data_IF_507617816965
#
_entry.id   IF_507617816965
#
_cell.length_a   1.000
_cell.length_b   1.000
_cell.length_c   1.000
_cell.angle_alpha   90.00
_cell.angle_beta   90.00
_cell.angle_gamma   90.00
#
_symmetry.space_group_name_H-M   'P 1'
#
loop_
_entity.id
_entity.type
_entity.pdbx_description
1 polymer ?
#
# COMPACT_ATOMS: atom_id res chain seq x y z
N UNK A 1 21.98 -0.38 -15.07
CA UNK A 1 20.39 -0.24 -14.09
C UNK A 1 20.70 1.03 -13.15
N UNK A 2 19.85 1.74 -12.73
CA UNK A 2 20.06 2.56 -11.41
C UNK A 2 19.67 1.82 -10.39
N UNK A 3 20.12 2.51 -9.03
CA UNK A 3 19.80 1.70 -7.97
C UNK A 3 18.24 1.64 -7.24
N UNK A 4 17.99 1.38 -6.52
CA UNK A 4 16.52 1.52 -5.95
C UNK A 4 16.69 3.30 -5.57
N UNK A 5 18.13 3.40 -4.87
CA UNK A 5 18.09 4.47 -3.88
C UNK A 5 18.04 5.59 -4.91
N UNK A 6 18.95 5.56 -5.94
CA UNK A 6 19.16 6.43 -6.98
C UNK A 6 17.60 6.80 -7.36
N UNK A 7 16.93 5.83 -7.93
CA UNK A 7 15.67 6.14 -8.61
C UNK A 7 14.68 6.71 -7.63
N UNK A 8 14.64 6.52 -5.94
CA UNK A 8 13.90 7.25 -4.97
C UNK A 8 14.71 8.71 -4.93
N UNK A 9 15.43 8.53 -4.58
CA UNK A 9 16.44 9.76 -4.37
C UNK A 9 16.03 11.35 -5.62
N UNK A 10 15.97 10.42 -6.97
CA UNK A 10 15.72 11.30 -8.18
C UNK A 10 14.34 11.68 -7.78
N UNK A 11 13.15 10.72 -7.83
CA UNK A 11 11.77 11.08 -7.71
C UNK A 11 11.44 11.80 -6.55
N UNK A 12 12.49 11.88 -5.31
CA UNK A 12 11.81 13.04 -4.47
C UNK A 12 12.74 14.36 -4.70
N UNK A 13 14.11 14.10 -5.66
CA UNK A 13 14.53 15.65 -5.93
C UNK A 13 13.31 16.66 -6.50
N UNK A 14 12.90 15.60 -7.79
CA UNK A 14 11.93 16.33 -9.07
C UNK A 14 11.15 17.24 -8.09
N UNK A 15 10.16 15.84 -7.08
CA UNK A 15 8.90 16.60 -6.47
C UNK A 15 9.66 18.22 -5.60
N UNK A 16 10.37 17.71 -4.33
CA UNK A 16 10.81 18.88 -3.42
C UNK A 16 11.10 19.76 -3.96
N UNK A 17 11.48 19.75 -5.34
CA UNK A 17 12.48 21.13 -6.11
C UNK A 17 11.06 21.67 -6.95
N UNK A 18 10.13 21.32 -7.35
CA UNK A 18 9.09 21.19 -8.01
C UNK A 18 7.92 22.83 -7.19
N UNK A 19 8.00 23.77 -7.78
CA UNK A 19 7.74 24.86 -7.11
C UNK A 19 6.13 25.53 -7.96
N UNK A 20 5.87 24.61 -8.88
CA UNK A 20 4.67 24.81 -9.63
C UNK A 20 3.97 22.75 -9.50
N UNK A 21 2.64 23.65 -9.83
CA UNK A 21 1.38 22.10 -9.68
C UNK A 21 1.69 21.83 -8.54
N UNK A 22 0.82 20.33 -8.23
CA UNK A 22 1.04 19.83 -7.06
C UNK A 22 1.90 18.96 -6.22
N UNK A 23 2.74 19.07 -7.29
CA UNK A 23 4.03 17.80 -6.55
C UNK A 23 4.75 17.50 -5.66
N UNK A 24 5.25 19.30 -4.47
CA UNK A 24 5.07 18.85 -3.69
C UNK A 24 4.45 18.51 -2.66
N UNK A 25 3.34 18.14 -2.94
CA UNK A 25 2.32 17.07 -1.67
C UNK A 25 2.98 15.65 -1.45
N UNK A 26 3.85 15.46 -2.53
CA UNK A 26 3.84 13.95 -3.14
C UNK A 26 5.40 13.31 -2.47
N UNK A 27 5.95 12.34 -1.92
CA UNK A 27 7.02 11.46 -1.70
C UNK A 27 7.12 10.53 -1.88
N UNK A 28 8.40 10.27 -2.47
CA UNK A 28 8.86 8.11 -2.47
C UNK A 28 9.21 7.88 -1.17
N UNK A 29 8.25 7.11 -0.45
CA UNK A 29 8.43 6.45 0.36
C UNK A 29 8.23 4.78 0.72
N UNK A 30 8.96 4.07 1.49
CA UNK A 30 9.21 2.28 1.51
C UNK A 30 7.86 2.51 2.24
N UNK A 31 7.17 3.00 2.68
CA UNK A 31 6.21 2.12 3.60
C UNK A 31 4.65 3.08 3.30
N UNK A 32 3.35 2.50 2.93
CA UNK A 32 2.12 2.95 2.69
C UNK A 32 1.08 2.49 3.97
N UNK A 33 0.56 3.82 4.33
CA UNK A 33 -0.31 3.69 5.62
C UNK A 33 -1.95 3.51 4.29
N UNK A 34 -2.72 2.16 4.55
CA UNK A 34 -3.89 1.56 3.50
C UNK A 34 -4.74 1.43 4.31
N UNK A 35 -5.17 2.64 5.55
CA UNK A 35 -5.92 2.13 6.53
C UNK A 35 -6.96 1.79 6.56
N UNK A 36 -7.91 0.95 7.04
CA UNK A 36 -9.38 0.85 7.01
C UNK A 36 -10.04 1.72 7.40
N UNK A 37 -9.69 2.21 9.13
CA UNK A 37 -10.33 2.88 9.88
C UNK A 37 -9.13 3.73 10.96
N UNK A 38 -8.96 5.19 10.93
CA UNK A 38 -8.25 6.02 11.41
C UNK A 38 -8.64 6.45 13.12
N UNK A 39 -7.75 6.07 14.02
CA UNK A 39 -8.30 6.97 14.78
C UNK A 39 -8.61 8.82 15.26
N UNK A 40 -9.38 8.84 16.42
CA UNK A 40 -9.44 10.29 16.76
C UNK A 40 -8.74 10.47 17.95
N UNK A 41 -8.77 11.23 18.49
CA UNK A 41 -8.44 11.89 19.80
C UNK A 41 -8.89 13.29 20.15
N UNK A 42 -9.40 13.36 21.06
CA UNK A 42 -10.37 14.65 21.26
C UNK A 42 -10.40 15.45 19.83
N UNK A 43 -11.18 14.78 18.87
CA UNK A 43 -10.98 14.95 17.40
C UNK A 43 -10.65 15.46 16.76
N UNK A 44 -9.29 15.11 16.62
CA UNK A 44 -7.82 15.24 16.19
C UNK A 44 -7.60 13.85 15.77
N UNK A 45 -6.51 13.64 14.61
CA UNK A 45 -6.05 12.81 13.89
C UNK A 45 -5.29 11.94 14.76
N UNK A 46 -5.22 10.74 15.03
CA UNK A 46 -4.08 10.02 15.59
C UNK A 46 -3.34 9.07 14.19
N UNK A 47 -2.41 8.53 14.77
CA UNK A 47 -1.39 7.75 14.18
C UNK A 47 -1.60 6.40 14.47
N UNK A 48 -2.60 6.34 15.34
CA UNK A 48 -3.44 4.82 15.91
C UNK A 48 -4.73 4.82 15.40
N UNK A 49 -5.44 3.16 15.11
CA UNK A 49 -6.78 3.13 15.05
C UNK A 49 -7.42 1.66 15.69
N UNK A 50 -8.53 1.27 15.30
CA UNK A 50 -8.82 0.06 15.18
C UNK A 50 -8.84 -0.69 14.11
N UNK A 51 -8.62 -0.12 12.73
CA UNK A 51 -7.97 -0.69 11.70
C UNK A 51 -7.15 -0.33 10.37
N UNK A 52 -5.95 -0.63 10.91
CA UNK A 52 -4.45 0.19 10.53
C UNK A 52 -3.11 -0.68 9.87
N UNK A 53 -3.12 -0.04 8.61
CA UNK A 53 -2.52 -1.36 7.75
C UNK A 53 -1.44 -0.90 6.94
N UNK A 54 -0.11 -0.88 7.46
CA UNK A 54 1.21 -0.82 6.85
C UNK A 54 1.30 -1.95 5.64
N UNK A 55 1.48 -0.92 4.39
CA UNK A 55 2.36 -1.62 3.07
C UNK A 55 3.52 -1.43 3.00
N UNK A 56 4.45 -2.27 2.63
CA UNK A 56 5.42 -2.02 2.24
C UNK A 56 5.93 -3.15 0.34
N UNK A 57 6.60 -2.93 -0.28
CA UNK A 57 6.70 -3.47 -1.34
C UNK A 57 8.05 -3.78 -1.39
N UNK A 58 8.42 -5.27 -2.32
CA UNK A 58 9.58 -5.78 -1.77
C UNK A 58 10.04 -6.58 -3.30
N UNK A 59 11.20 -6.51 -4.03
CA UNK A 59 11.60 -7.31 -4.95
C UNK A 59 11.62 -8.70 -4.68
N UNK A 60 11.48 -9.39 -5.56
CA UNK A 60 11.56 -11.03 -4.79
C UNK A 60 12.60 -11.44 -4.63
N UNK A 61 13.87 -10.49 -5.39
CA UNK A 61 15.46 -10.77 -4.33
C UNK A 61 15.39 -9.93 -2.94
N UNK A 62 14.61 -9.60 -2.55
CA UNK A 62 14.42 -9.11 -0.51
C UNK A 62 14.81 -7.72 -0.62
N UNK A 63 14.86 -7.08 -2.25
CA UNK A 63 15.19 -5.65 -1.69
C UNK A 63 13.82 -4.87 -1.93
N UNK A 64 13.92 -4.33 -0.80
CA UNK A 64 13.04 -3.66 -0.54
C UNK A 64 12.49 -2.16 -1.69
N UNK A 65 11.17 -1.85 -2.00
CA UNK A 65 11.07 -1.50 -3.03
C UNK A 65 10.22 0.30 -2.34
N UNK A 66 9.51 0.85 -3.32
CA UNK A 66 9.32 2.10 -2.58
C UNK A 66 7.57 2.47 -3.17
N UNK A 67 7.03 3.07 -2.82
CA UNK A 67 5.45 3.81 -3.54
C UNK A 67 6.06 5.81 -3.54
N UNK A 68 5.50 6.15 -4.75
CA UNK A 68 5.31 7.48 -4.62
C UNK A 68 3.72 7.70 -4.43
N UNK A 69 3.64 8.62 -2.80
CA UNK A 69 2.45 9.12 -2.53
C UNK A 69 2.06 10.00 -2.20
N UNK A 70 0.90 10.70 -1.44
CA UNK A 70 1.12 11.68 -0.67
C UNK A 70 1.21 12.20 0.83
N UNK A 71 1.08 12.76 1.78
CA UNK A 71 1.00 12.59 3.10
C UNK A 71 0.08 11.54 3.56
N UNK A 72 1.07 10.93 4.56
CA UNK A 72 0.41 9.54 5.23
C UNK A 72 -0.93 10.06 6.53
N UNK A 73 -0.56 10.91 6.85
CA UNK A 73 -0.89 11.61 8.23
C UNK A 73 -2.61 12.56 8.09
N UNK A 74 -2.05 12.97 6.73
CA UNK A 74 -3.90 13.99 6.71
C UNK A 74 -3.73 13.71 4.85
N UNK A 75 -4.04 11.98 5.33
CA UNK A 75 -3.63 11.60 3.44
C UNK A 75 -4.68 12.47 2.30
N UNK A 76 -4.24 12.21 1.24
CA UNK A 76 -5.38 12.83 0.28
C UNK A 76 -6.45 11.21 -0.13
N UNK A 77 -7.45 11.33 -0.13
CA UNK A 77 -8.43 10.52 -0.36
C UNK A 77 -9.68 10.66 -1.46
N UNK A 78 -9.91 9.63 -2.03
CA UNK A 78 -11.17 9.41 -2.99
C UNK A 78 -12.43 8.84 -2.31
N UNK A 79 -13.29 9.19 -2.49
CA UNK A 79 -14.41 8.48 -2.45
C UNK A 79 -15.69 7.94 -3.99
N UNK A 80 -15.65 6.60 -3.44
CA UNK A 80 -16.80 6.00 -4.52
C UNK A 80 -17.26 4.98 -4.13
N UNK A 81 -18.62 4.95 -5.00
CA UNK A 81 -19.00 3.28 -4.74
C UNK A 81 -18.58 2.09 -5.07
N UNK A 82 -19.24 1.24 -4.24
CA UNK A 82 -18.81 0.10 -4.94
C UNK A 82 -19.09 -1.02 -6.23
N UNK A 83 -19.95 0.04 -6.77
CA UNK A 83 -20.42 -0.10 -7.82
C UNK A 83 -19.46 0.44 -9.19
N UNK A 84 -18.93 1.69 -8.75
CA UNK A 84 -18.18 1.90 -9.77
C UNK A 84 -16.42 1.70 -9.62
N UNK A 85 -16.07 0.85 -8.90
CA UNK A 85 -14.60 0.07 -8.74
C UNK A 85 -15.25 -0.99 -9.72
N UNK A 86 -13.65 -1.23 -11.23
CA UNK A 86 -13.94 -2.73 -11.59
C UNK A 86 -13.09 -3.36 -11.69
N UNK A 87 -13.14 -4.42 -11.25
CA UNK A 87 -11.96 -5.86 -11.00
C UNK A 87 -12.30 -6.78 -12.66
N UNK A 88 -11.39 -6.81 -12.42
CA UNK A 88 -11.30 -8.71 -14.11
C UNK A 88 -10.90 -9.85 -12.72
N UNK A 89 -12.20 -10.64 -12.97
CA UNK A 89 -12.36 -11.59 -12.34
C UNK A 89 -13.10 -12.67 -13.27
N UNK A 90 -13.20 -14.12 -12.67
CA UNK A 90 -13.87 -14.75 -12.92
C UNK A 90 -14.71 -15.73 -12.09
N UNK A 91 -16.50 -16.14 -12.23
CA UNK A 91 -17.16 -16.47 -11.37
C UNK A 91 -17.03 -18.19 -11.29
N UNK A 92 -16.03 -18.36 -13.07
CA UNK A 92 -15.80 -20.16 -13.04
C UNK A 92 -15.46 -20.72 -11.86
N UNK A 93 -15.64 -22.15 -11.92
CA UNK A 93 -15.16 -22.71 -10.66
C UNK A 93 -14.62 -22.31 -9.83
N UNK A 94 -15.26 -21.28 -8.65
CA UNK A 94 -15.27 -20.51 -7.35
C UNK A 94 -14.47 -19.88 -7.50
N UNK A 95 -13.82 -19.06 -8.56
CA UNK A 95 -12.74 -18.35 -8.89
C UNK A 95 -10.87 -18.42 -8.92
N UNK A 96 -10.65 -17.45 -9.06
CA UNK A 96 -8.99 -17.91 -9.09
C UNK A 96 -8.67 -17.25 -10.51
N UNK A 97 -7.36 -16.94 -10.33
CA UNK A 97 -6.58 -16.21 -11.85
C UNK A 97 -6.44 -17.23 -13.15
N UNK A 98 -7.37 -17.40 -13.19
CA UNK A 98 -7.71 -18.86 -14.55
C UNK A 98 -7.94 -18.00 -15.71
N UNK A 99 -7.43 -18.75 -16.73
CA UNK A 99 -7.28 -18.24 -18.29
C UNK A 99 -8.60 -17.97 -18.52
N UNK A 100 -9.80 -18.74 -18.71
CA UNK A 100 -11.11 -18.52 -19.00
C UNK A 100 -11.95 -17.52 -18.21
N UNK A 101 -13.48 -16.98 -18.96
CA UNK A 101 -13.79 -16.29 -18.07
C UNK A 101 -13.81 -15.16 -17.70
N UNK A 102 -12.18 -14.30 -17.56
CA UNK A 102 -11.71 -13.27 -16.82
C UNK A 102 -12.39 -12.24 -17.54
N UNK A 103 -13.27 -10.92 -16.76
CA UNK A 103 -14.28 -10.34 -17.34
C UNK A 103 -14.21 -9.13 -15.87
N UNK A 104 -14.32 -7.85 -16.85
CA UNK A 104 -14.57 -6.66 -15.72
C UNK A 104 -15.58 -7.04 -14.91
N UNK A 105 -15.96 -7.08 -14.21
CA UNK A 105 -16.74 -6.99 -12.82
C UNK A 105 -16.90 -5.68 -11.96
N UNK A 106 -18.08 -5.14 -11.16
CA UNK A 106 -18.01 -4.56 -10.02
C UNK A 106 -17.43 -4.95 -9.01
N UNK A 107 -17.08 -4.41 -7.91
CA UNK A 107 -16.70 -4.89 -6.85
C UNK A 107 -18.22 -4.81 -6.31
N UNK A 108 -19.24 -4.30 -5.82
CA UNK A 108 -20.57 -5.30 -5.49
C UNK A 108 -20.50 -6.06 -5.95
N UNK A 109 -20.29 -6.69 -7.42
CA UNK A 109 -21.18 -7.75 -7.83
C UNK A 109 -20.39 -9.10 -6.92
N UNK A 110 -18.84 -8.98 -6.80
CA UNK A 110 -17.69 -10.14 -6.20
C UNK A 110 -18.48 -9.68 -4.89
N UNK A 111 -18.56 -8.65 -4.30
CA UNK A 111 -19.14 -8.43 -2.53
C UNK A 111 -20.35 -9.60 -2.20
N UNK A 112 -21.27 -9.17 -3.46
CA UNK A 112 -22.47 -9.56 -3.23
C UNK A 112 -23.00 -11.47 -3.48
N UNK A 113 -21.49 -11.67 -4.36
CA UNK A 113 -22.08 -13.62 -4.52
C UNK A 113 -20.17 -13.69 -4.48
N UNK A 114 -19.60 -13.35 -3.00
CA UNK A 114 -18.24 -13.62 -2.90
C UNK A 114 -17.58 -14.95 -3.03
N UNK A 115 -18.82 -16.35 -2.38
CA UNK A 115 -18.18 -17.65 -2.90
C UNK A 115 -17.92 -17.85 -4.25
N UNK A 116 -18.84 -17.18 -4.95
CA UNK A 116 -18.28 -17.08 -6.24
C UNK A 116 -17.24 -17.11 -6.77
N UNK A 117 -16.50 -16.42 -6.49
CA UNK A 117 -15.04 -15.09 -6.98
C UNK A 117 -14.08 -15.99 -5.85
N UNK A 118 -14.40 -16.58 -4.55
CA UNK A 118 -13.09 -16.55 -3.65
C UNK A 118 -13.58 -18.08 -3.04
N UNK A 119 -13.97 -19.23 -3.56
CA UNK A 119 -14.38 -20.19 -3.10
C UNK A 119 -13.56 -21.41 -3.56
N UNK A 120 -12.90 -20.72 -4.70
CA UNK A 120 -11.75 -20.97 -4.65
C UNK A 120 -10.04 -21.42 -3.25
N UNK A 121 -10.59 -20.17 -2.99
CA UNK A 121 -9.64 -19.83 -1.77
C UNK A 121 -10.39 -20.62 0.05
N UNK A 122 -11.31 -21.12 -0.29
CA UNK A 122 -12.39 -21.63 0.80
C UNK A 122 -13.15 -20.84 1.50
N UNK A 123 -13.53 -19.81 0.73
CA UNK A 123 -14.73 -18.48 0.78
C UNK A 123 -15.72 -19.56 0.82
N UNK A 124 -16.90 -19.71 1.99
CA UNK A 124 -17.95 -20.56 1.90
C UNK A 124 -19.37 -19.37 2.64
N UNK A 125 -19.78 -18.58 2.37
CA UNK A 125 -20.11 -17.23 2.51
C UNK A 125 -20.95 -16.88 0.95
N UNK A 126 -22.29 -16.56 1.24
CA UNK A 126 -22.96 -16.07 -0.47
C UNK A 126 -22.58 -14.65 -0.51
N UNK A 127 -22.40 -14.35 0.44
CA UNK A 127 -22.49 -12.77 0.22
C UNK A 127 -21.95 -12.06 1.66
N UNK A 128 -20.52 -10.87 1.23
CA UNK A 128 -20.24 -9.76 2.62
C UNK A 128 -20.57 -8.66 2.13
N UNK A 129 -21.43 -8.30 0.95
CA UNK A 129 -22.19 -7.08 0.59
C UNK A 129 -22.51 -6.53 2.20
N UNK A 130 -22.84 -5.01 1.86
CA UNK A 130 -23.11 -4.13 2.95
C UNK A 130 -23.88 -2.99 2.36
N UNK A 131 -25.31 -2.58 2.24
CA UNK A 131 -25.86 -1.76 0.94
C UNK A 131 -25.28 -0.81 1.54
N UNK A 132 -25.27 0.20 2.97
CA UNK A 132 -25.17 0.98 3.06
C UNK A 132 -23.30 1.37 3.17
N UNK A 133 -22.32 0.46 3.75
CA UNK A 133 -20.92 0.42 3.72
C UNK A 133 -20.63 0.78 2.62
N UNK A 134 -21.31 -0.45 1.55
CA UNK A 134 -20.81 -0.18 0.27
C UNK A 134 -21.18 1.20 -0.61
N UNK A 135 -21.36 1.82 -0.05
CA UNK A 135 -21.62 3.59 -1.16
C UNK A 135 -20.81 4.22 -0.71
N UNK A 136 -19.84 4.19 0.40
CA UNK A 136 -18.60 4.98 0.50
C UNK A 136 -17.05 3.98 0.83
N UNK A 137 -16.71 3.89 -0.64
CA UNK A 137 -15.46 3.26 -0.60
C UNK A 137 -14.54 3.96 -0.77
N UNK A 138 -13.77 4.09 0.38
CA UNK A 138 -12.35 4.91 0.34
C UNK A 138 -10.77 4.57 -1.01
N UNK A 139 -10.54 5.55 -2.05
CA UNK A 139 -9.83 4.74 -2.50
C UNK A 139 -8.82 5.96 -2.72
N UNK A 140 -7.41 5.57 -2.86
CA UNK A 140 -6.03 5.78 -2.92
C UNK A 140 -5.52 5.72 -4.20
N UNK A 141 -5.05 6.56 -4.68
CA UNK A 141 -4.16 6.60 -5.96
C UNK A 141 -2.92 6.29 -5.49
N UNK A 142 -1.52 6.05 -6.01
CA UNK A 142 -0.18 5.67 -5.73
C UNK A 142 0.65 4.87 -6.94
N UNK A 143 1.57 5.06 -7.47
CA UNK A 143 2.46 5.03 -8.33
C UNK A 143 3.75 4.67 -7.66
N UNK A 144 4.65 3.83 -8.59
CA UNK A 144 5.96 3.60 -8.50
C UNK A 144 6.76 3.47 -9.96
N UNK A 145 8.17 3.52 -9.46
CA UNK A 145 9.04 3.85 -10.62
C UNK A 145 9.93 2.44 -10.00
N UNK A 146 9.70 1.42 -11.04
CA UNK A 146 10.71 0.22 -10.50
C UNK A 146 11.95 0.53 -11.36
N UNK A 147 13.13 0.20 -11.16
CA UNK A 147 14.25 0.21 -11.78
C UNK A 147 14.64 -1.58 -12.65
N UNK A 148 14.89 -1.07 -13.74
CA UNK A 148 14.92 -2.54 -14.73
C UNK A 148 16.11 -2.29 -15.32
N UNK A 149 16.78 -3.76 -16.34
CA UNK A 149 17.92 -3.61 -17.05
C UNK A 149 17.41 -3.25 -18.13
N UNK A 150 18.71 -1.96 -19.17
CA UNK A 150 18.59 -1.43 -20.32
C UNK A 150 18.57 -3.12 -20.98
N UNK A 151 17.05 -3.01 -21.97
CA UNK A 151 16.82 -3.85 -22.71
C UNK A 151 15.04 -3.95 -23.33
N UNK A 152 14.79 -4.68 -23.66
CA UNK A 152 13.13 -4.67 -24.91
C UNK A 152 12.92 -5.84 -23.22
N UNK A 153 11.34 -5.41 -23.09
CA UNK A 153 10.80 -6.51 -22.33
C UNK A 153 11.81 -6.73 -21.13
N UNK A 154 12.30 -6.10 -20.84
CA UNK A 154 12.90 -6.59 -19.34
C UNK A 154 12.02 -6.26 -17.87
N UNK A 155 12.27 -7.14 -17.14
CA UNK A 155 11.29 -7.04 -16.22
C UNK A 155 11.66 -7.25 -14.62
N UNK A 156 10.99 -6.89 -13.48
CA UNK A 156 11.41 -6.93 -12.09
C UNK A 156 9.97 -7.94 -11.55
N UNK A 157 10.09 -8.71 -10.52
CA UNK A 157 9.34 -9.73 -9.68
C UNK A 157 8.93 -9.03 -8.56
N UNK A 158 7.98 -8.38 -7.89
CA UNK A 158 7.38 -8.03 -7.01
C UNK A 158 6.44 -8.41 -6.02
N UNK A 159 6.11 -8.26 -4.71
CA UNK A 159 5.12 -8.59 -4.40
C UNK A 159 4.93 -7.71 -3.00
N UNK A 160 3.31 -6.68 -2.72
CA UNK A 160 3.42 -6.31 -1.36
C UNK A 160 3.27 -7.03 -0.43
N UNK A 161 3.17 -6.45 0.71
CA UNK A 161 3.39 -7.09 2.30
C UNK A 161 2.44 -6.19 2.81
N UNK A 162 1.29 -6.94 3.62
CA UNK A 162 0.44 -6.01 4.33
C UNK A 162 0.79 -6.44 5.84
N UNK A 163 0.97 -5.39 6.45
CA UNK A 163 1.01 -5.62 8.05
C UNK A 163 -0.06 -4.52 8.66
N UNK A 164 -1.06 -5.80 8.99
CA UNK A 164 -2.21 -5.01 9.69
C UNK A 164 -1.94 -4.62 11.61
N UNK A 165 -2.52 -3.83 12.08
CA UNK A 165 -1.77 -3.52 13.76
C UNK A 165 -3.02 -4.19 14.51
N UNK A 166 -3.90 -4.43 13.93
CA UNK A 166 -5.20 -4.92 14.70
C UNK A 166 -5.38 -6.37 14.65
N UNK A 167 -4.81 -7.58 13.87
CA UNK A 167 -4.88 -8.95 13.19
C UNK A 167 -4.31 -9.60 14.51
N UNK A 168 -4.24 -10.36 15.23
CA UNK A 168 -3.31 -11.07 16.33
C UNK A 168 -2.96 -12.59 15.84
N UNK A 169 -3.82 -12.98 15.11
CA UNK A 169 -3.82 -14.59 14.69
C UNK A 169 -4.82 -14.68 13.57
N UNK A 170 -4.15 -15.68 12.51
CA UNK A 170 -4.48 -16.21 11.65
C UNK A 170 -5.91 -16.42 11.67
N UNK A 171 -6.67 -16.96 12.45
CA UNK A 171 -8.10 -17.48 12.89
C UNK A 171 -8.80 -16.05 13.34
N UNK A 172 -8.36 -15.12 13.10
CA UNK A 172 -9.29 -13.74 13.77
C UNK A 172 -8.83 -12.36 12.89
N UNK A 173 -8.82 -12.84 11.50
CA UNK A 173 -8.47 -11.80 10.71
C UNK A 173 -9.21 -10.58 10.70
N UNK A 174 -8.46 -9.11 10.33
CA UNK A 174 -8.96 -7.87 10.36
C UNK A 174 -10.20 -7.91 8.91
N UNK A 175 -9.14 -8.02 8.03
CA UNK A 175 -9.46 -7.90 6.73
C UNK A 175 -9.71 -8.94 5.87
N UNK A 176 -10.43 -9.17 4.93
CA UNK A 176 -10.45 -9.94 3.84
C UNK A 176 -9.43 -9.06 2.71
N UNK A 177 -8.74 -9.61 2.06
CA UNK A 177 -8.13 -8.77 1.42
C UNK A 177 -7.86 -9.28 -0.43
N UNK A 178 -8.40 -8.62 -1.27
CA UNK A 178 -8.53 -8.74 -2.69
C UNK A 178 -7.48 -8.29 -3.34
N UNK A 179 -6.34 -9.24 -3.76
CA UNK A 179 -5.98 -8.42 -4.85
C UNK A 179 -5.88 -8.49 -6.10
N UNK A 180 -6.19 -7.32 -7.41
CA UNK A 180 -6.58 -6.87 -8.21
C UNK A 180 -5.76 -6.90 -9.48
N UNK A 181 -5.34 -7.56 -10.46
CA UNK A 181 -4.66 -7.13 -11.61
C UNK A 181 -5.39 -7.62 -12.77
N UNK A 182 -5.28 -7.25 -14.24
CA UNK A 182 -6.10 -7.54 -15.66
C UNK A 182 -6.06 -9.01 -15.57
N UNK A 183 -5.03 -9.36 -14.88
CA UNK A 183 -4.76 -11.29 -15.46
C UNK A 183 -5.75 -12.06 -14.53
N UNK A 184 -6.74 -11.59 -12.86
CA UNK A 184 -7.93 -11.93 -12.59
C UNK A 184 -7.77 -11.16 -10.82
N UNK A 185 -8.96 -11.79 -10.07
CA UNK A 185 -8.77 -11.85 -8.62
C UNK A 185 -8.34 -12.95 -7.78
N UNK A 186 -6.88 -12.54 -6.94
CA UNK A 186 -6.71 -13.39 -6.12
C UNK A 186 -7.10 -12.89 -4.50
N UNK A 187 -7.77 -13.83 -3.77
CA UNK A 187 -8.79 -13.76 -2.24
C UNK A 187 -7.84 -14.33 -1.70
N UNK A 188 -7.84 -13.49 -0.46
CA UNK A 188 -6.13 -13.67 0.80
C UNK A 188 -7.27 -13.35 2.09
N UNK A 189 -6.19 -13.19 3.12
CA UNK A 189 -6.90 -12.42 4.34
C UNK A 189 -5.83 -12.15 5.14
N UNK A 190 -5.83 -10.52 5.82
CA UNK A 190 -4.45 -10.50 7.15
C UNK A 190 -4.40 -11.78 7.57
N UNK A 191 -3.23 -11.27 8.30
CA UNK A 191 -2.80 -12.53 9.42
C UNK A 191 -2.05 -11.87 10.41
N UNK A 192 -1.33 -12.80 11.36
CA UNK A 192 -0.69 -12.65 12.54
C UNK A 192 0.94 -12.28 11.75
N UNK A 193 1.59 -11.43 12.07
CA UNK A 193 2.94 -10.47 11.56
C UNK A 193 2.57 -9.62 10.25
N UNK A 194 3.65 -9.65 9.43
CA UNK A 194 3.77 -9.27 7.67
C UNK A 194 3.19 -10.23 7.19
N UNK A 195 2.52 -10.59 5.96
CA UNK A 195 2.15 -10.73 5.29
C UNK A 195 2.10 -10.99 3.75
N UNK A 196 2.83 -11.22 2.91
CA UNK A 196 3.09 -11.20 1.50
C UNK A 196 1.89 -11.33 0.56
N UNK A 197 1.21 -10.83 -0.58
CA UNK A 197 0.15 -10.97 -1.24
C UNK A 197 0.43 -11.48 -2.67
N UNK A 198 -0.04 -12.52 -2.97
CA UNK A 198 0.80 -13.42 -4.22
C UNK A 198 -0.69 -12.94 -4.65
N UNK A 199 -0.39 -13.72 -6.48
CA UNK A 199 -1.04 -13.51 -7.20
C UNK A 199 -1.78 -15.32 -7.44
N UNK A 200 -3.28 -15.57 -7.22
CA UNK A 200 -3.18 -16.75 -7.03
C UNK A 200 -4.02 -17.72 -8.44
N UNK A 201 -3.50 -18.80 -8.96
CA UNK A 201 -4.21 -19.29 -10.05
C UNK A 201 -4.55 -21.32 -9.35
N UNK A 202 -5.91 -21.39 -9.68
CA UNK A 202 -6.44 -22.44 -9.11
C UNK A 202 -5.47 -23.83 -10.71
N UNK A 203 -4.80 -24.68 -10.53
CA UNK A 203 -5.12 -25.69 -11.30
C UNK A 203 -6.14 -26.29 -11.66
N UNK A 204 -5.58 -27.55 -12.97
CA UNK A 204 -6.30 -28.33 -12.90
C UNK A 204 -6.71 -29.21 -12.05
N UNK A 205 -5.83 -29.53 -10.67
CA UNK A 205 -6.26 -30.41 -9.77
C UNK A 205 -7.09 -30.06 -8.55
N UNK A 206 -7.07 -28.75 -8.96
CA UNK A 206 -7.93 -27.65 -7.71
C UNK A 206 -6.70 -27.57 -6.98
N UNK A 207 -5.49 -27.32 -6.91
CA UNK A 207 -4.21 -27.20 -6.30
C UNK A 207 -4.62 -25.49 -6.56
N UNK A 208 -3.89 -24.34 -5.44
CA UNK A 208 -4.03 -23.09 -5.57
C UNK A 208 -2.38 -22.67 -5.41
N UNK A 209 -1.95 -22.04 -6.43
CA UNK A 209 -0.48 -22.23 -6.68
C UNK A 209 -0.65 -20.68 -6.62
N UNK A 210 0.22 -19.99 -5.82
CA UNK A 210 0.57 -18.63 -6.18
C UNK A 210 2.03 -18.00 -6.64
N UNK A 211 1.51 -16.84 -7.21
CA UNK A 211 2.43 -16.39 -8.06
C UNK A 211 3.19 -14.84 -7.38
N UNK A 212 4.63 -14.61 -7.73
CA UNK A 212 4.78 -13.36 -7.61
C UNK A 212 4.28 -12.33 -8.47
N UNK A 213 3.86 -10.97 -8.78
CA UNK A 213 3.92 -10.03 -9.69
C UNK A 213 5.14 -9.80 -10.58
N UNK A 214 5.14 -9.96 -11.81
CA UNK A 214 5.76 -9.53 -12.90
C UNK A 214 5.67 -7.62 -13.25
N UNK A 215 6.50 -6.70 -13.23
CA UNK A 215 6.54 -5.82 -13.68
C UNK A 215 7.20 -5.41 -15.20
N UNK A 216 6.95 -5.89 -16.49
CA UNK A 216 7.46 -6.04 -17.36
C UNK A 216 7.60 -4.36 -18.03
N UNK A 217 8.90 -3.90 -18.60
CA UNK A 217 8.78 -2.64 -19.49
C UNK A 217 7.61 -2.60 -20.69
N UNK A 218 7.46 -1.50 -21.30
CA UNK A 218 6.67 -1.79 -22.83
C UNK A 218 6.78 -0.63 -23.16
N UNK A 219 6.36 -0.23 -24.38
CA UNK A 219 5.94 1.01 -25.42
C UNK A 219 5.15 1.94 -24.74
N UNK A 220 4.77 1.87 -24.32
CA UNK A 220 3.88 2.93 -23.20
C UNK A 220 3.95 3.73 -22.65
N UNK A 221 3.91 5.33 -22.73
CA UNK A 221 4.83 6.16 -21.72
C UNK A 221 3.93 6.28 -20.97
N UNK A 222 4.58 7.43 -19.37
CA UNK A 222 4.17 7.43 -17.99
C UNK A 222 2.55 8.03 -18.00
N UNK A 223 1.55 7.73 -17.51
CA UNK A 223 0.84 8.42 -17.37
C UNK A 223 -0.71 8.12 -18.39
N UNK A 224 -1.86 8.15 -18.16
CA UNK A 224 -2.89 8.08 -18.85
C UNK A 224 -2.80 6.91 -20.02
N UNK A 225 -4.31 6.48 -20.04
CA UNK A 225 -4.49 5.37 -20.98
C UNK A 225 -3.81 4.26 -21.71
N UNK A 226 -3.95 3.16 -21.61
CA UNK A 226 -3.30 1.96 -22.32
C UNK A 226 -3.98 1.27 -23.13
N UNK A 227 -3.66 1.81 -24.64
CA UNK A 227 -4.58 1.34 -25.78
C UNK A 227 -3.98 0.51 -26.69
N UNK A 228 -4.15 -0.65 -26.20
CA UNK A 228 -2.99 -1.74 -27.11
C UNK A 228 -3.57 -2.42 -28.54
N UNK A 229 -2.36 -2.25 -29.41
CA UNK A 229 -3.33 -3.00 -30.74
C UNK A 229 -3.60 -4.03 -30.48
N UNK A 230 -3.99 -5.08 -31.64
CA UNK A 230 -4.25 -6.12 -31.66
C UNK A 230 -3.75 -7.04 -31.74
N UNK A 231 -2.21 -6.85 -32.34
CA UNK A 231 -0.63 -7.60 -32.38
C UNK A 231 0.22 -7.54 -31.12
N UNK A 232 -0.21 -6.36 -30.50
CA UNK A 232 0.81 -5.96 -28.97
C UNK A 232 -0.22 -6.73 -27.69
N UNK A 233 -1.83 -7.08 -27.89
CA UNK A 233 -2.28 -7.98 -27.24
C UNK A 233 -2.12 -9.92 -27.24
N UNK A 234 -2.15 -9.89 -28.50
CA UNK A 234 -1.63 -11.20 -29.49
C UNK A 234 -0.38 -11.91 -28.46
N UNK A 235 0.45 -10.46 -28.92
CA UNK A 235 1.71 -11.24 -28.27
C UNK A 235 2.00 -11.39 -26.49
N UNK A 236 1.41 -10.41 -25.91
CA UNK A 236 1.34 -10.28 -24.88
C UNK A 236 0.49 -11.87 -24.01
N UNK A 237 -0.34 -11.99 -24.74
CA UNK A 237 -1.08 -13.52 -24.64
C UNK A 237 -0.39 -14.29 -24.91
N UNK A 238 0.59 -14.72 -25.68
CA UNK A 238 1.46 -15.50 -26.43
C UNK A 238 2.26 -16.12 -25.30
N UNK A 239 3.33 -14.91 -24.34
CA UNK A 239 3.90 -14.64 -23.78
C UNK A 239 3.28 -15.05 -22.00
N UNK A 240 2.10 -14.90 -22.17
CA UNK A 240 0.96 -14.95 -20.75
C UNK A 240 1.50 -14.26 -20.12
N UNK A 241 1.12 -12.58 -20.63
CA UNK A 241 1.38 -11.74 -20.01
C UNK A 241 0.08 -10.94 -19.79
N UNK A 242 -0.43 -10.07 -19.20
CA UNK A 242 -1.63 -9.24 -18.66
C UNK A 242 -1.94 -8.11 -19.99
N UNK A 243 -2.89 -8.57 -20.24
CA UNK A 243 -3.16 -7.00 -21.75
C UNK A 243 -4.24 -6.27 -21.11
N UNK A 244 -4.79 -5.55 -21.35
CA UNK A 244 -4.98 -3.74 -20.87
C UNK A 244 -6.93 -4.38 -20.74
N UNK A 245 -7.42 -3.75 -19.44
CA UNK A 245 -8.59 -4.26 -19.23
C UNK A 245 -9.43 -2.98 -18.58
N UNK A 246 -10.48 -3.05 -18.76
CA UNK A 246 -11.22 -1.84 -17.64
C UNK A 246 -10.83 -2.59 -15.44
N UNK A 247 -10.19 -1.38 -15.67
CA UNK A 247 -9.73 -2.33 -13.81
C UNK A 247 -9.82 -0.61 -13.05
N UNK A 248 -10.24 -0.41 -11.80
CA UNK A 248 -10.44 0.90 -10.80
C UNK A 248 -11.23 1.18 -11.42
N UNK A 249 -11.29 2.50 -11.21
CA UNK A 249 -12.57 3.55 -10.99
C UNK A 249 -13.10 3.72 -12.61
N UNK A 250 -14.32 4.65 -13.18
CA UNK A 250 -14.50 4.67 -14.60
C UNK A 250 -13.15 5.33 -15.04
N UNK A 251 -12.65 6.13 -14.80
CA UNK A 251 -11.69 7.60 -14.90
C UNK A 251 -10.54 6.62 -15.23
N UNK A 252 -10.12 6.03 -14.67
CA UNK A 252 -8.79 4.84 -14.95
C UNK A 252 -8.91 4.51 -16.41
N UNK A 253 -9.49 4.07 -17.01
CA UNK A 253 -9.97 3.30 -18.34
C UNK A 253 -9.00 2.02 -18.02
N UNK A 254 -9.07 1.54 -19.32
CA UNK A 254 -8.34 0.47 -19.50
C UNK A 254 -6.89 0.46 -19.64
N UNK A 255 -6.11 -0.39 -18.35
CA UNK A 255 -4.73 -0.29 -18.15
C UNK A 255 -3.94 -1.62 -18.40
N UNK A 256 -3.24 -2.10 -18.40
CA UNK A 256 -2.61 -3.20 -17.38
C UNK A 256 -1.60 -2.60 -16.73
N UNK A 257 -0.95 -1.71 -16.70
CA UNK A 257 -0.34 -0.94 -15.24
C UNK A 257 -0.58 -1.17 -13.79
N UNK A 258 -1.75 -1.98 -13.68
CA UNK A 258 -2.43 -1.54 -12.44
C UNK A 258 -2.07 -2.75 -11.23
N UNK A 259 -2.15 -2.22 -10.38
CA UNK A 259 -2.26 -3.14 -9.09
C UNK A 259 -3.32 -2.43 -8.42
N UNK A 260 -4.48 -3.62 -7.78
CA UNK A 260 -5.49 -2.90 -7.01
C UNK A 260 -5.51 -3.68 -5.53
N UNK A 261 -5.79 -3.47 -4.64
CA UNK A 261 -5.43 -4.06 -3.38
C UNK A 261 -6.68 -3.41 -2.95
N UNK A 262 -7.56 -4.27 -2.46
CA UNK A 262 -8.64 -3.81 -1.39
C UNK A 262 -9.06 -4.91 -0.64
N UNK A 263 -9.30 -4.05 0.70
CA UNK A 263 -9.42 -4.40 2.02
C UNK A 263 -10.75 -4.22 2.73
N UNK A 264 -11.48 -5.70 2.67
CA UNK A 264 -13.03 -5.54 2.95
C UNK A 264 -12.95 -6.28 5.02
N UNK A 265 -13.89 -5.16 5.76
CA UNK A 265 -13.16 -5.36 6.94
C UNK A 265 -14.44 -6.57 7.14
N UNK A 266 -13.41 -7.10 8.34
CA UNK A 266 -13.95 -8.30 8.97
C UNK A 266 -14.55 -8.01 10.44
N UNK A 267 -15.29 -8.50 10.97
CA UNK A 267 -16.01 -8.29 12.40
C UNK A 267 -14.93 -9.96 13.33
N UNK A 268 -14.04 -8.92 14.30
CA UNK A 268 -13.43 -9.99 14.69
C UNK A 268 -14.38 -10.62 15.87
N UNK A 269 -13.71 -11.93 16.49
CA UNK A 269 -13.97 -12.98 17.62
C UNK A 269 -13.81 -11.66 18.51
N UNK A 270 -14.94 -11.97 19.49
CA UNK A 270 -14.73 -10.94 21.25
C UNK A 270 -13.90 -12.07 21.57
N UNK A 271 -13.00 -11.79 22.27
CA UNK A 271 -11.93 -12.23 23.17
C UNK A 271 -12.44 -12.21 24.34
N UNK A 272 -12.86 -13.61 24.57
CA UNK A 272 -12.86 -13.92 26.01
C UNK A 272 -11.85 -13.21 27.38
N UNK A 273 -12.22 -12.14 27.59
CA UNK A 273 -10.82 -12.66 28.99
C UNK A 273 -11.21 -13.59 29.80
N UNK A 274 -10.53 -14.53 29.68
CA UNK A 274 -10.18 -15.18 30.90
C UNK A 274 -10.11 -14.51 32.24
N UNK A 275 -10.64 -14.18 32.72
CA UNK A 275 -10.45 -13.57 33.98
C UNK A 275 -9.27 -14.34 34.76
N UNK A 276 -8.34 -13.94 34.23
CA UNK A 276 -6.89 -14.74 35.19
C UNK A 276 -6.64 -13.67 36.01
N UNK A 277 -7.39 -13.22 37.13
CA UNK A 277 -7.33 -12.24 38.04
C UNK A 277 -8.28 -12.81 38.96
N UNK A 278 -7.82 -14.13 39.88
CA UNK A 278 -8.67 -14.10 40.94
C UNK A 278 -8.00 -13.47 41.94
N UNK A 279 -8.64 -11.75 41.86
CA UNK A 279 -8.46 -10.72 42.90
C UNK A 279 -9.80 -10.51 43.02
N UNK A 280 -10.68 -10.94 44.19
CA UNK A 280 -11.68 -9.89 44.33
C UNK A 280 -11.75 -8.82 44.37
N UNK A 281 -12.71 -8.33 43.18
CA UNK A 281 -13.80 -7.30 43.94
C UNK A 281 -12.70 -5.49 44.07
N UNK A 282 -13.21 -4.32 43.29
CA UNK A 282 -13.49 -3.05 43.56
C UNK A 282 -12.03 -2.78 43.90
N UNK A 283 -10.82 -2.71 43.60
CA UNK A 283 -10.03 -1.38 43.72
C UNK A 283 -8.97 -1.32 42.32
N UNK A 284 -9.16 -1.76 41.07
CA UNK A 284 -8.01 -1.51 40.16
C UNK A 284 -8.97 -0.19 39.16
N UNK A 285 -10.03 -0.12 38.83
CA UNK A 285 -10.15 0.24 38.05
C UNK A 285 -10.33 2.23 38.70
N UNK A 286 -9.88 2.53 39.87
CA UNK A 286 -9.49 4.09 39.97
C UNK A 286 -8.15 4.29 40.17
N UNK A 287 -7.15 3.30 39.98
CA UNK A 287 -6.19 3.56 39.75
C UNK A 287 -5.27 4.40 38.24
N UNK A 288 -5.79 3.86 37.05
CA UNK A 288 -6.00 4.03 35.81
C UNK A 288 -6.35 5.30 35.70
N UNK A 289 -7.43 6.05 36.31
CA UNK A 289 -7.90 7.61 36.14
C UNK A 289 -7.80 8.62 36.73
N UNK A 290 -6.44 8.14 37.57
CA UNK A 290 -5.90 9.22 38.24
C UNK A 290 -4.65 10.01 38.46
N UNK A 291 -3.88 9.43 37.44
CA UNK A 291 -2.98 9.29 36.58
C UNK A 291 -2.64 10.20 35.52
N UNK A 292 -3.89 10.12 34.56
CA UNK A 292 -4.33 10.90 33.50
C UNK A 292 -4.70 12.12 33.63
N UNK A 293 -5.60 12.68 34.58
CA UNK A 293 -6.09 13.99 34.95
C UNK A 293 -5.03 14.62 36.15
N UNK A 294 -3.76 14.47 35.93
CA UNK A 294 -3.38 15.50 36.96
C UNK A 294 -1.90 16.02 36.39
N UNK A 295 -2.03 16.24 35.05
CA UNK A 295 -1.05 17.35 34.41
C UNK A 295 -1.73 18.15 33.81
N UNK A 296 -2.57 19.56 34.25
CA UNK A 296 -2.73 20.90 34.30
C UNK A 296 -2.25 21.56 35.80
N UNK A 297 -1.33 22.42 35.39
CA UNK A 297 -0.87 23.00 35.96
C UNK A 297 -0.16 23.12 37.42
N UNK A 298 1.12 23.45 36.75
CA UNK A 298 2.17 24.43 38.33
C UNK A 298 3.73 24.18 37.25
N UNK A 299 3.96 25.42 37.11
CA UNK A 299 5.78 25.62 36.76
C UNK A 299 6.77 24.68 36.90
N UNK A 300 7.70 24.81 36.39
CA UNK A 300 9.17 25.17 36.23
C UNK A 300 10.21 24.39 37.55
N UNK A 301 10.89 23.17 37.21
CA UNK A 301 12.23 23.25 37.14
C UNK A 301 13.29 22.56 36.32
N UNK A 302 14.69 23.09 36.25
CA UNK A 302 15.35 22.17 35.53
C UNK A 302 16.07 21.04 35.92
N UNK A 303 16.43 20.43 34.57
CA UNK A 303 18.16 19.65 35.18
C UNK A 303 17.31 18.28 34.78
N UNK A 304 18.31 17.38 33.66
CA UNK A 304 18.59 16.05 33.26
C UNK A 304 17.36 14.96 32.67
N UNK A 305 17.21 14.82 31.41
CA UNK A 305 18.17 13.97 30.27
C UNK A 305 18.36 12.57 30.84
N UNK A 306 17.24 12.21 30.20
CA UNK A 306 17.81 10.68 29.25
C UNK A 306 16.69 9.88 28.62
N UNK A 307 16.56 9.52 27.85
CA UNK A 307 16.10 8.29 27.23
C UNK A 307 14.22 9.00 26.46
N UNK A 308 14.26 9.36 25.37
CA UNK A 308 13.46 8.86 24.59
C UNK A 308 12.72 10.28 22.99
N UNK A 309 13.70 10.31 22.94
CA UNK A 309 13.76 11.54 21.48
C UNK A 309 15.06 10.75 20.33
N UNK A 310 14.65 9.95 19.24
CA UNK A 310 15.53 10.02 18.00
C UNK A 310 15.04 9.09 16.96
N UNK A 311 14.06 9.75 16.46
CA UNK A 311 13.08 9.26 15.10
C UNK A 311 12.17 10.61 15.00
N UNK A 312 12.94 11.38 14.29
CA UNK A 312 12.15 12.42 13.47
C UNK A 312 13.06 13.97 13.72
N UNK A 313 13.99 13.81 13.34
CA UNK A 313 14.29 15.20 12.71
C UNK A 313 15.64 15.52 11.75
N UNK A 314 15.41 15.15 10.53
CA UNK A 314 16.15 15.86 9.81
C UNK A 314 15.52 16.06 8.40
N UNK A 315 14.81 17.24 8.21
CA UNK A 315 14.99 18.20 6.52
C UNK A 315 14.21 19.56 6.73
N UNK A 316 14.67 20.38 7.71
CA UNK A 316 14.23 21.62 7.84
C UNK A 316 14.64 22.50 8.18
N UNK A 317 15.55 22.89 7.28
CA UNK A 317 17.04 24.39 8.08
C UNK A 317 16.00 25.45 6.95
N UNK A 318 14.69 26.39 7.86
CA UNK A 318 14.51 27.12 6.69
C UNK A 318 15.32 28.39 7.23
N UNK A 319 15.96 29.27 6.00
CA UNK A 319 16.96 30.18 5.96
C UNK A 319 16.51 31.87 6.84
N UNK A 320 17.16 32.27 8.04
CA UNK A 320 16.93 33.84 7.83
C UNK A 320 18.11 34.78 8.74
N UNK A 321 18.45 35.92 8.48
CA UNK A 321 20.02 36.32 7.98
C UNK A 321 20.29 36.89 9.40
N UNK A 322 21.79 36.59 9.08
CA UNK A 322 22.57 37.19 10.34
C UNK A 322 23.97 37.36 9.60
N UNK A 323 24.58 38.71 9.72
CA UNK A 323 25.61 39.62 9.17
C UNK A 323 27.23 39.15 8.35
N UNK A 324 26.94 39.73 7.51
CA UNK A 324 28.67 39.93 7.02
C UNK A 324 29.54 40.07 7.71
N UNK A 325 30.75 39.19 7.50
CA UNK A 325 32.26 38.92 8.28
C UNK A 325 33.26 38.51 7.16
N UNK A 326 34.13 39.41 6.81
CA UNK A 326 34.85 38.93 6.08
C UNK A 326 35.82 37.64 5.59
N UNK A 327 35.75 37.32 4.10
CA UNK A 327 36.61 36.62 3.42
C UNK A 327 38.35 36.12 3.98
N UNK A 328 37.90 34.66 3.81
CA UNK A 328 38.89 34.16 3.36
C UNK A 328 38.52 32.49 2.40
N UNK A 329 39.17 33.58 0.88
CA UNK A 329 38.64 32.36 -0.28
C UNK A 329 39.30 30.97 0.07
N UNK A 330 38.74 29.79 0.89
CA UNK A 330 38.94 28.72 0.50
C UNK A 330 38.28 28.20 -0.99
N UNK A 331 38.88 27.78 -1.81
CA UNK A 331 38.54 27.14 -3.02
C UNK A 331 37.81 25.92 -2.96
N UNK A 332 36.73 25.57 -2.39
CA UNK A 332 35.79 24.92 -2.58
C UNK A 332 36.10 23.98 -3.31
N UNK A 333 36.44 22.89 -3.48
CA UNK A 333 36.98 21.82 -5.50
C UNK A 333 35.47 21.58 -5.30
N UNK A 334 34.65 22.27 -5.73
CA UNK A 334 33.33 21.33 -6.60
C UNK A 334 33.47 20.17 -6.70
N UNK A 335 33.29 18.95 -5.96
CA UNK A 335 32.32 17.66 -5.62
C UNK A 335 31.47 17.74 -7.21
N UNK A 336 31.97 17.15 -8.16
CA UNK A 336 31.20 16.88 -9.76
C UNK A 336 29.69 16.32 -9.12
N UNK A 337 28.95 16.35 -8.67
CA UNK A 337 27.40 16.06 -8.52
C UNK A 337 27.44 14.77 -9.46
N UNK A 338 27.69 13.71 -9.76
CA UNK A 338 27.90 13.18 -11.04
C UNK A 338 26.09 12.94 -11.23
N UNK A 339 25.60 13.93 -12.20
CA UNK A 339 24.37 13.67 -12.85
C UNK A 339 23.89 12.08 -13.09
N UNK A 340 23.12 12.00 -12.33
CA UNK A 340 22.50 10.47 -12.68
C UNK A 340 22.13 10.74 -14.50
N UNK A 341 22.18 9.77 -14.83
CA UNK A 341 22.00 8.97 -16.81
C UNK A 341 20.55 9.31 -16.57
N UNK A 342 19.63 9.99 -17.40
CA UNK A 342 18.13 9.29 -17.31
C UNK A 342 17.88 8.58 -18.08
N UNK A 343 16.83 7.81 -17.57
CA UNK A 343 16.35 6.67 -18.22
C UNK A 343 15.49 6.60 -19.05
N UNK A 344 14.56 5.50 -19.36
CA UNK A 344 13.72 5.37 -20.37
C UNK A 344 12.37 4.92 -19.59
N UNK A 345 11.56 6.07 -19.26
CA UNK A 345 10.42 4.91 -18.40
C UNK A 345 9.44 4.69 -19.10
N UNK A 346 8.53 4.08 -18.96
CA UNK A 346 7.28 3.23 -19.50
C UNK A 346 6.18 2.44 -18.62
N UNK A 347 5.14 2.45 -19.01
CA UNK A 347 4.34 1.46 -18.12
C UNK A 347 4.39 0.68 -17.97
N UNK A 348 4.65 0.21 -16.59
CA UNK A 348 5.20 -1.45 -16.47
C UNK A 348 3.62 -2.39 -16.77
N UNK A 349 3.61 -3.41 -17.53
CA UNK A 349 2.87 -4.58 -17.68
C UNK A 349 2.76 -5.28 -16.24
N UNK A 350 2.03 -5.26 -15.50
CA UNK A 350 1.92 -5.77 -14.15
C UNK A 350 1.05 -7.58 -14.21
N UNK A 351 1.77 -8.31 -14.54
CA UNK A 351 1.26 -9.75 -14.58
C UNK A 351 2.00 -10.54 -13.91
N UNK A 352 1.44 -12.03 -13.56
CA UNK A 352 1.84 -13.02 -12.83
C UNK A 352 3.38 -13.79 -13.43
N UNK A 353 4.21 -13.52 -12.71
CA UNK A 353 5.63 -13.47 -12.32
C UNK A 353 5.65 -15.22 -12.02
N UNK A 354 6.82 -16.12 -11.59
CA UNK A 354 6.97 -17.22 -11.17
C UNK A 354 6.55 -17.80 -10.35
N UNK A 355 5.94 -18.89 -9.84
CA UNK A 355 5.80 -19.76 -8.52
C UNK A 355 6.25 -19.52 -7.67
N UNK A 356 5.38 -18.83 -6.46
CA UNK A 356 6.24 -19.33 -5.03
C UNK A 356 6.66 -20.63 -4.91
N UNK A 357 8.12 -21.21 -4.87
CA UNK A 357 8.69 -22.25 -4.36
C UNK A 357 8.86 -22.20 -3.34
N UNK A 358 8.21 -21.96 -1.74
CA UNK A 358 8.20 -22.23 -0.75
C UNK A 358 8.39 -23.41 -0.01
N UNK A 359 7.87 -24.34 -0.62
CA UNK A 359 7.66 -26.00 -0.34
C UNK A 359 6.50 -25.77 0.42
N UNK A 360 6.02 -24.98 0.36
CA UNK A 360 4.10 -24.83 1.33
C UNK A 360 3.15 -25.01 0.37
N UNK A 361 2.05 -25.75 0.15
CA UNK A 361 0.90 -26.07 -0.35
C UNK A 361 -0.11 -24.54 0.14
N UNK A 362 -0.63 -23.16 -0.32
CA UNK A 362 -0.95 -22.71 0.59
C UNK A 362 -3.02 -23.22 0.47
N UNK A 363 -2.98 -23.51 1.80
CA UNK A 363 -4.29 -23.96 2.52
C UNK A 363 -5.81 -23.57 1.72
N UNK A 364 -5.46 -21.72 1.86
CA UNK A 364 -6.54 -21.59 1.52
C UNK A 364 -6.89 -20.41 2.52
N UNK A 365 -8.17 -19.37 2.25
CA UNK A 365 -7.69 -18.83 3.92
C UNK A 365 -8.23 -19.02 5.17
N UNK A 366 -8.02 -18.80 6.26
CA UNK A 366 -8.37 -19.69 7.48
C UNK A 366 -9.78 -19.43 7.69
N UNK A 367 -10.15 -18.55 8.30
CA UNK A 367 -11.77 -18.07 8.03
C UNK A 367 -12.42 -18.01 6.68
N UNK A 368 -13.09 -19.22 6.46
CA UNK A 368 -13.79 -19.34 5.32
C UNK A 368 -15.38 -18.77 5.61
N UNK A 369 -16.36 -18.83 6.66
CA UNK A 369 -17.34 -17.83 6.90
C UNK A 369 -17.10 -16.70 7.62
N UNK A 370 -16.57 -15.88 7.12
CA UNK A 370 -15.82 -14.29 7.79
C UNK A 370 -17.57 -13.36 7.49
N UNK A 371 -17.85 -12.57 9.14
CA UNK A 371 -18.74 -11.40 8.96
C UNK A 371 -17.92 -9.98 8.75
N UNK A 372 -18.94 -9.45 7.79
CA UNK A 372 -18.36 -8.20 8.27
C UNK A 372 -18.46 -7.07 8.77
N UNK A 373 -17.87 -6.55 9.27
CA UNK A 373 -17.32 -5.27 10.21
C UNK A 373 -18.71 -4.70 10.07
N UNK A 374 -19.29 -4.24 11.53
CA UNK A 374 -20.52 -3.34 11.13
C UNK A 374 -20.74 -2.29 10.63
N UNK A 375 -19.61 -1.50 10.96
CA UNK A 375 -19.33 0.33 10.58
C UNK A 375 -17.56 0.58 9.92
N UNK A 376 -17.08 -0.59 9.99
CA UNK A 376 -15.72 -0.35 9.03
C UNK A 376 -16.16 -0.36 7.67
N UNK A 377 -15.33 0.82 6.69
CA UNK A 377 -15.96 0.66 5.36
C UNK A 377 -14.85 0.20 4.38
N UNK A 378 -15.21 -0.30 3.09
CA UNK A 378 -14.13 -0.69 2.21
C UNK A 378 -12.84 0.38 2.15
N UNK A 379 -12.09 0.03 1.53
CA UNK A 379 -11.08 0.57 1.04
C UNK A 379 -9.89 0.10 -0.08
N UNK A 380 -9.95 0.80 -0.88
CA UNK A 380 -8.85 0.62 -2.05
C UNK A 380 -7.65 1.08 -2.41
N UNK A 381 -6.74 0.46 -2.52
CA UNK A 381 -5.62 1.14 -3.02
C UNK A 381 -5.11 0.85 -4.26
N UNK A 382 -5.29 1.85 -5.25
CA UNK A 382 -4.41 1.26 -6.48
C UNK A 382 -3.13 2.29 -7.06
N UNK A 383 -2.36 0.92 -7.44
CA UNK A 383 -0.92 1.52 -7.38
C UNK A 383 -1.32 1.54 -9.07
N UNK A 384 0.31 2.55 -9.62
CA UNK A 384 0.21 2.58 -10.86
C UNK A 384 1.60 1.94 -10.97
N UNK A 385 2.39 0.94 -11.71
CA UNK A 385 3.75 0.52 -12.09
C UNK A 385 4.32 1.36 -13.43
N UNK A 386 5.07 1.93 -13.07
CA UNK A 386 6.28 2.50 -14.10
C UNK A 386 7.40 1.51 -13.92
N UNK A 387 7.81 1.35 -15.13
CA UNK A 387 9.55 0.70 -15.48
C UNK A 387 10.44 1.68 -15.48
N UNK A 388 11.63 1.93 -15.02
CA UNK A 388 12.53 3.01 -15.94
C UNK A 388 14.22 2.00 -15.85
N UNK A 389 14.10 2.10 -17.32
CA UNK A 389 15.46 1.54 -17.88
C UNK A 389 16.38 2.44 -18.38
N UNK A 390 17.99 1.60 -17.78
CA UNK A 390 19.05 2.75 -18.37
C UNK A 390 19.41 3.50 -17.80
N UNK A 391 18.94 3.98 -16.47
CA UNK A 391 19.24 4.98 -15.82
C UNK A 391 18.03 5.24 -14.53
N UNK A 392 17.98 6.92 -14.27
CA UNK A 392 16.36 7.14 -13.39
C UNK A 392 15.11 7.64 -13.87
N UNK A 393 14.52 7.76 -13.80
CA UNK A 393 13.30 8.14 -14.38
C UNK A 393 13.67 9.86 -14.77
N UNK A 394 12.93 10.74 -15.54
CA UNK A 394 12.97 12.25 -16.33
C UNK A 394 11.79 12.98 -15.50
N UNK A 395 12.29 14.07 -15.42
CA UNK A 395 11.25 15.07 -14.62
C UNK A 395 9.89 14.91 -15.27
N UNK A 396 9.98 15.08 -16.27
CA UNK A 396 8.93 14.69 -16.87
C UNK A 396 7.87 13.48 -16.76
N UNK A 397 8.53 12.30 -16.82
CA UNK A 397 8.06 11.24 -16.44
C UNK A 397 7.27 11.26 -15.05
N UNK A 398 8.24 11.74 -13.97
CA UNK A 398 7.81 11.76 -12.83
C UNK A 398 6.22 13.02 -12.25
N UNK A 399 6.40 14.44 -13.39
CA UNK A 399 5.30 14.99 -13.46
C UNK A 399 3.87 14.16 -14.25
N UNK A 400 4.33 13.52 -14.98
CA UNK A 400 3.10 13.07 -15.70
C UNK A 400 2.73 12.01 -14.85
N UNK A 401 3.43 11.26 -14.04
CA UNK A 401 2.72 10.45 -13.10
C UNK A 401 1.31 10.71 -12.10
N UNK A 402 2.53 12.28 -11.52
CA UNK A 402 1.11 12.31 -10.43
C UNK A 402 0.54 13.40 -10.99
N UNK A 403 0.56 13.94 -12.41
CA UNK A 403 -0.20 14.90 -13.37
C UNK A 403 -1.69 13.58 -13.34
N UNK A 404 -1.34 12.14 -13.70
CA UNK A 404 -2.33 11.35 -14.12
C UNK A 404 -2.83 10.84 -12.33
N UNK A 405 -1.92 10.70 -11.49
CA UNK A 405 -2.58 10.66 -9.94
C UNK A 405 -3.66 11.39 -9.53
N UNK A 406 -3.54 13.08 -10.09
CA UNK A 406 -4.16 14.14 -9.79
C UNK A 406 -5.35 14.37 -10.47
N UNK A 407 -5.64 14.31 -11.46
CA UNK A 407 -6.93 13.87 -12.62
C UNK A 407 -7.72 12.19 -11.81
N UNK A 408 -6.98 11.40 -11.68
CA UNK A 408 -7.84 10.49 -10.72
C UNK A 408 -8.63 10.85 -9.24
N UNK A 409 -7.94 11.87 -8.82
CA UNK A 409 -8.31 11.82 -7.82
C UNK A 409 -9.68 13.26 -8.19
N UNK A 410 -9.39 13.96 -9.07
CA UNK A 410 -10.32 14.79 -9.85
C UNK A 410 -11.50 14.55 -10.35
N UNK A 411 -11.42 12.85 -10.89
CA UNK A 411 -12.88 12.24 -11.63
C UNK A 411 -13.44 11.40 -10.61
N UNK A 412 -13.28 11.33 -9.05
CA UNK A 412 -13.86 10.54 -8.40
C UNK A 412 -15.05 11.33 -7.92
N UNK A 413 -16.40 10.82 -7.44
CA UNK A 413 -17.08 11.29 -6.64
C UNK A 413 -16.98 12.65 -5.93
N UNK A 414 -15.91 12.66 -4.82
CA UNK A 414 -15.41 13.30 -3.82
C UNK A 414 -14.01 12.95 -3.22
N UNK A 415 -13.23 13.81 -3.14
CA UNK A 415 -12.15 14.16 -3.31
C UNK A 415 -11.95 14.84 -2.13
N UNK A 416 -10.96 14.24 -0.83
CA UNK A 416 -10.47 15.55 -0.35
C UNK A 416 -9.11 14.87 1.10
N UNK A 417 -9.30 15.37 2.06
CA UNK A 417 -8.09 14.93 3.17
C UNK A 417 -8.70 13.94 4.38
N UNK A 418 -8.33 13.01 5.02
CA UNK A 418 -8.93 12.54 6.32
C UNK A 418 -9.36 12.87 6.98
N UNK A 419 -8.69 14.24 7.06
CA UNK A 419 -9.26 14.93 8.61
C UNK A 419 -10.53 15.75 8.25
N UNK A 420 -10.60 15.72 6.60
CA UNK A 420 -12.10 16.11 6.23
C UNK A 420 -13.87 15.65 6.94
N UNK A 421 -14.65 16.16 7.36
CA UNK A 421 -15.68 15.91 7.41
C UNK A 421 -16.40 14.78 6.90
N UNK A 422 -16.01 14.70 5.39
CA UNK A 422 -16.42 13.92 4.46
C UNK A 422 -15.69 12.34 4.40
N UNK A 423 -15.27 12.78 5.46
CA UNK A 423 -13.93 11.38 5.68
C UNK A 423 -14.22 11.14 7.31
N UNK A 424 -15.13 11.49 7.68
CA UNK A 424 -15.89 10.88 9.25
C UNK A 424 -16.01 9.43 8.83
N UNK A 425 -16.86 8.92 7.91
CA UNK A 425 -16.65 7.33 8.25
C UNK A 425 -15.56 6.69 7.83
N UNK A 426 -14.46 7.03 7.63
CA UNK A 426 -13.39 6.05 7.92
C UNK A 426 -12.24 6.78 9.42
N UNK A 427 -13.21 6.98 10.30
CA UNK A 427 -12.74 7.55 11.67
C UNK A 427 -13.58 7.24 12.96
N UNK A 428 -12.65 6.83 13.68
CA UNK A 428 -13.38 6.10 15.04
C UNK A 428 -12.41 7.14 16.39
N UNK A 429 -13.18 7.06 17.57
CA UNK A 429 -12.99 7.76 18.61
C UNK A 429 -11.91 6.38 18.86
N UNK A 430 -10.61 6.85 19.52
CA UNK A 430 -9.68 6.11 20.08
C UNK A 430 -9.98 5.39 21.49
N UNK A 431 -10.04 4.18 21.39
CA UNK A 431 -10.53 3.49 22.87
C UNK A 431 -9.10 3.34 24.01
N UNK A 432 -8.83 3.51 25.10
CA UNK A 432 -7.75 2.50 25.73
C UNK A 432 -7.58 1.65 25.45
N UNK A 433 -7.97 0.83 25.30
CA UNK A 433 -8.13 -0.64 24.71
C UNK A 433 -6.96 -0.74 23.75
N UNK A 434 -8.09 -0.23 22.37
CA UNK A 434 -6.92 -0.04 21.00
C UNK A 434 -5.29 0.28 21.39
N UNK A 435 -5.18 1.28 21.65
CA UNK A 435 -3.94 1.91 22.64
C UNK A 435 -2.91 0.69 23.00
N UNK A 436 -3.90 0.08 23.90
CA UNK A 436 -3.26 -1.36 24.73
C UNK A 436 -2.74 -2.06 24.01
N UNK A 437 -4.03 -2.28 23.47
CA UNK A 437 -3.83 -4.05 22.04
C UNK A 437 -2.70 -3.49 21.43
N UNK A 438 -2.63 -2.28 20.66
CA UNK A 438 -1.47 -2.27 19.53
C UNK A 438 -0.18 -2.22 19.99
N UNK A 439 -0.04 -1.55 21.62
CA UNK A 439 1.10 -1.35 22.15
C UNK A 439 1.99 -2.45 22.55
N UNK A 440 0.58 -3.90 23.06
CA UNK A 440 0.91 -4.87 22.80
C UNK A 440 1.31 -6.04 22.09
N UNK A 441 0.58 -5.85 20.63
CA UNK A 441 1.04 -5.92 19.24
C UNK A 441 2.40 -6.04 19.02
N UNK A 442 2.86 -4.22 18.88
CA UNK A 442 3.99 -3.75 18.71
C UNK A 442 4.99 -4.44 19.60
N UNK A 443 4.87 -5.00 20.63
CA UNK A 443 6.18 -5.38 21.58
C UNK A 443 6.26 -7.14 21.52
N UNK A 444 5.16 -7.68 20.96
CA UNK A 444 5.06 -9.11 20.82
C UNK A 444 5.04 -9.77 19.42
N UNK A 445 4.65 -8.78 18.46
CA UNK A 445 5.09 -9.17 17.03
C UNK A 445 5.46 -8.15 16.36
N UNK A 446 6.76 -7.60 16.85
CA UNK A 446 7.14 -6.52 16.28
C UNK A 446 7.01 -5.95 14.92
N UNK A 447 6.71 -5.63 14.08
CA UNK A 447 7.02 -5.67 12.13
C UNK A 447 8.19 -5.91 12.23
N UNK A 448 8.67 -6.70 10.36
CA UNK A 448 9.54 -6.78 10.04
C UNK A 448 11.07 -5.53 10.59
N UNK A 449 11.53 -5.96 10.95
CA UNK A 449 12.89 -4.49 10.95
C UNK A 449 13.16 -3.99 10.03
N UNK A 450 13.46 -3.03 9.50
CA UNK A 450 13.77 -2.16 8.02
C UNK A 450 15.69 -2.98 8.27
N UNK A 451 16.30 -3.90 7.28
CA UNK A 451 17.36 -4.15 7.02
C UNK A 451 17.72 -3.73 6.24
N UNK A 452 19.10 -2.83 6.89
CA UNK A 452 20.30 -1.58 5.94
C UNK A 452 20.85 -2.71 5.07
N UNK A 453 20.53 -1.94 3.68
CA UNK A 453 21.25 -2.41 2.52
C UNK A 453 22.66 -2.96 2.86
N UNK A 454 23.08 -3.92 2.88
CA UNK A 454 24.56 -4.43 2.37
C UNK A 454 25.53 -3.32 1.69
N UNK A 455 26.57 -3.20 2.19
CA UNK A 455 27.29 -2.54 1.37
C UNK A 455 26.39 -0.72 0.66
N UNK A 456 25.92 -0.25 1.33
CA UNK A 456 24.74 0.97 0.78
C UNK A 456 25.91 2.09 0.58
N UNK A 457 27.43 2.21 1.32
CA UNK A 457 28.70 2.80 0.84
C UNK A 457 28.95 2.57 -0.12
N UNK A 458 29.30 1.42 -0.40
CA UNK A 458 30.06 0.75 -1.68
C UNK A 458 29.66 1.19 -3.12
N UNK A 459 30.23 2.16 -3.99
CA UNK A 459 30.10 1.50 -5.58
C UNK A 459 30.23 0.27 -6.12
N UNK A 460 29.10 -0.36 -7.16
CA UNK A 460 29.99 -1.59 -7.26
C UNK A 460 30.66 -1.70 -8.60
N UNK A 461 31.69 -2.56 -8.13
CA UNK A 461 32.63 -2.23 -9.75
C UNK A 461 32.51 -3.58 -10.42
N UNK A 462 33.15 -3.33 -11.49
CA UNK A 462 32.39 -4.70 -12.48
C UNK A 462 33.21 -5.30 -12.05
N UNK A 463 34.32 -6.20 -11.71
CA UNK A 463 34.77 -7.48 -11.17
C UNK A 463 34.11 -8.54 -10.22
N UNK A 464 33.73 -9.38 -11.01
CA UNK A 464 32.50 -10.37 -10.46
C UNK A 464 33.31 -11.34 -11.53
#
# INVERSE_FOLDING_TARGET
>A
MASVEDTLSQVNSVLVRSTDGPYSGYSCKTVSWDDVQRGTVGGELSCWGSNITDTRLYAKDGRRLFTVRGDNWNERLGRVRSEDLALVATDEDGGGGGSSGLRPVTLRTVLTNISKYGGYANLNIDSIADETLDEHVSVRFQTTFLPVEEGEKTSLEFAPEAYNYNTMDDEDPRNLVLLCTTQGLAVQQDGKGAKKLFHHIRDEHGEVKRYWLEAESSSHKVGGAQAESSEEKEDALKRGKATSAVIGTKAIGTRFNVLMTIQVPLKQKRKKFDAFFGLEDAQVVNYCCAEVAAFSDSECYEEEEDCCEDYALDLFAEASPQPASEKKSRRKSKSGYKREKTGKSSAARVSRGSEVSDGTTWNGITVEDPARHPSEHVTATIVMYYTCSGGVPSTEDVKAAIDDLEELYRSVETSGRLGDETFNFMKSELTVKDAIDIKNKLSTQPPPKPTAPENAGVFPSNDW
#
